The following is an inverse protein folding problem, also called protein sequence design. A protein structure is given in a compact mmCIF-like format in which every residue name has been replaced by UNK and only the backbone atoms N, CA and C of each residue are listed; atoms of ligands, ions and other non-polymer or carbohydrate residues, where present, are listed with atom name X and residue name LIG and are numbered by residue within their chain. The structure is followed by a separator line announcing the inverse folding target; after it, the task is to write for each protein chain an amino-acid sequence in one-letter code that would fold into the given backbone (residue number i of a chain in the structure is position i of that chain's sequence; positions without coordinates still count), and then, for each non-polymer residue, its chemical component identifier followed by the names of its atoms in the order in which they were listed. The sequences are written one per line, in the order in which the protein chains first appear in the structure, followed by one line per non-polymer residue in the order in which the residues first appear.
data_IF_176567402283
#
_entry.id   IF_176567402283
#
_cell.length_a   1.000
_cell.length_b   1.000
_cell.length_c   1.000
_cell.angle_alpha   90.00
_cell.angle_beta   90.00
_cell.angle_gamma   90.00
#
_symmetry.space_group_name_H-M   'P 1'
#
loop_
_entity.id
_entity.type
_entity.pdbx_description
1 polymer ?
#
# COMPACT_ATOMS: atom_id res chain seq x y z
N UNK A 1 -12.48 9.53 -2.87
CA UNK A 1 -11.35 8.74 -2.86
C UNK A 1 -10.47 9.59 -3.33
N UNK A 2 -9.56 10.12 -2.79
CA UNK A 2 -8.56 11.09 -3.11
C UNK A 2 -7.94 10.85 -4.47
N UNK A 3 -7.80 11.90 -5.23
CA UNK A 3 -6.74 11.54 -6.67
C UNK A 3 -5.49 11.35 -6.65
N UNK A 4 -4.93 10.54 -7.87
CA UNK A 4 -3.53 10.50 -7.80
C UNK A 4 -2.49 11.48 -7.52
N UNK A 5 -3.20 13.16 -8.06
CA UNK A 5 -2.43 14.62 -7.90
C UNK A 5 -2.75 14.65 -6.30
N UNK A 6 -3.32 14.57 -5.36
CA UNK A 6 -3.73 15.16 -4.33
C UNK A 6 -2.74 13.54 -3.35
N UNK A 7 -2.72 12.07 -3.76
CA UNK A 7 -1.99 11.36 -3.15
C UNK A 7 0.04 11.71 -3.75
N UNK A 8 0.06 12.10 -4.80
CA UNK A 8 1.41 12.69 -5.06
C UNK A 8 2.43 14.04 -3.86
N UNK A 9 1.06 15.09 -4.07
CA UNK A 9 0.87 16.01 -3.11
C UNK A 9 1.44 15.61 -1.82
N UNK A 10 1.11 14.58 -1.20
CA UNK A 10 0.84 14.04 0.19
C UNK A 10 2.40 13.15 0.51
N UNK A 11 3.38 12.96 -0.84
CA UNK A 11 4.36 11.94 -1.01
C UNK A 11 5.49 13.15 -1.26
N UNK A 12 5.22 14.32 -2.06
CA UNK A 12 6.23 14.90 -2.40
C UNK A 12 6.85 15.64 -0.92
N UNK A 13 5.93 15.94 0.57
CA UNK A 13 7.13 16.41 1.71
C UNK A 13 7.65 14.94 2.49
N UNK A 14 6.87 14.12 2.42
CA UNK A 14 7.72 12.80 2.87
C UNK A 14 9.26 12.36 2.34
N UNK A 15 9.08 12.85 0.48
CA UNK A 15 10.21 12.40 -0.15
C UNK A 15 11.09 13.56 -0.33
N UNK A 16 10.61 14.51 0.36
CA UNK A 16 11.99 15.72 0.61
C UNK A 16 12.30 15.66 1.79
N UNK A 17 11.92 15.10 2.96
CA UNK A 17 12.34 14.34 4.41
C UNK A 17 13.51 13.68 4.00
N UNK A 18 13.45 12.49 3.45
CA UNK A 18 13.81 11.63 3.33
C UNK A 18 15.06 12.22 2.26
N UNK A 19 15.27 12.79 1.82
CA UNK A 19 16.27 13.33 0.64
C UNK A 19 17.28 14.03 1.53
N UNK A 20 16.50 14.94 2.55
CA UNK A 20 17.26 16.02 3.56
C UNK A 20 18.02 15.08 4.35
N UNK A 21 17.10 14.01 4.81
CA UNK A 21 17.99 13.12 6.20
C UNK A 21 19.19 12.85 5.36
N UNK A 22 18.98 12.08 4.11
CA UNK A 22 20.11 11.19 3.46
C UNK A 22 21.15 11.91 3.35
N UNK A 23 21.19 13.14 2.80
CA UNK A 23 22.19 14.09 2.64
C UNK A 23 22.93 14.50 3.92
N UNK A 24 22.28 14.80 5.09
CA UNK A 24 22.50 14.77 6.21
C UNK A 24 23.38 13.48 7.00
N UNK A 25 22.86 12.75 6.85
CA UNK A 25 23.77 11.32 7.27
C UNK A 25 24.47 11.18 6.38
N UNK A 26 24.99 11.31 5.03
CA UNK A 26 26.21 11.64 4.27
C UNK A 26 27.04 11.97 4.87
N UNK A 27 26.71 13.18 5.55
CA UNK A 27 28.07 14.40 5.81
C UNK A 27 28.19 13.89 7.19
N UNK A 28 27.80 13.40 8.42
CA UNK A 28 28.36 12.85 9.10
C UNK A 28 28.53 11.14 8.95
N UNK A 29 28.39 10.80 8.03
CA UNK A 29 29.10 9.79 7.75
C UNK A 29 30.21 9.57 6.42
N UNK A 30 31.29 10.20 6.51
CA UNK A 30 31.66 10.59 5.06
C UNK A 30 32.64 9.19 5.06
N UNK A 31 32.89 8.39 5.74
CA UNK A 31 33.45 7.36 5.22
C UNK A 31 32.69 5.66 5.50
N UNK A 32 31.11 5.95 5.71
CA UNK A 32 30.64 5.07 5.81
C UNK A 32 30.71 4.13 4.31
N UNK A 33 30.48 2.90 4.34
CA UNK A 33 30.77 1.67 3.47
C UNK A 33 29.06 1.40 2.97
N UNK A 34 29.51 0.89 1.68
CA UNK A 34 28.31 0.79 0.85
C UNK A 34 27.07 -0.14 1.75
N UNK A 35 27.23 -0.62 2.60
CA UNK A 35 26.34 -1.75 3.13
C UNK A 35 25.78 -0.18 4.24
N UNK A 36 26.85 0.18 4.85
CA UNK A 36 25.79 1.06 5.90
C UNK A 36 24.85 2.30 4.75
N UNK A 37 25.62 2.39 3.96
CA UNK A 37 24.60 3.81 3.04
C UNK A 37 23.18 3.01 2.48
N UNK A 38 23.41 1.71 2.11
CA UNK A 38 21.82 0.61 1.82
C UNK A 38 20.94 0.75 2.99
N UNK A 39 21.50 0.45 4.65
CA UNK A 39 21.29 0.62 5.23
C UNK A 39 20.39 1.62 6.05
N UNK A 40 21.20 2.69 5.82
CA UNK A 40 20.60 3.82 6.36
C UNK A 40 19.46 4.92 4.92
N UNK A 41 20.05 4.34 3.57
CA UNK A 41 18.66 4.97 3.14
C UNK A 41 17.27 3.83 3.14
N UNK A 42 17.73 2.89 3.07
CA UNK A 42 16.28 2.06 3.78
C UNK A 42 15.64 2.24 4.74
N UNK A 43 16.15 2.42 6.03
CA UNK A 43 15.85 2.99 7.08
C UNK A 43 14.41 4.37 6.58
N UNK A 44 15.23 5.03 5.64
CA UNK A 44 14.68 6.46 5.81
C UNK A 44 13.42 6.40 4.55
N UNK A 45 13.52 5.45 3.42
CA UNK A 45 12.80 4.87 2.29
C UNK A 45 11.23 4.17 3.18
N UNK A 46 11.80 3.74 4.47
CA UNK A 46 10.49 3.00 4.62
C UNK A 46 9.40 3.36 4.98
N UNK A 47 9.15 4.28 5.87
CA UNK A 47 8.24 5.01 5.96
C UNK A 47 7.49 5.59 4.30
N UNK A 48 8.16 6.36 3.53
CA UNK A 48 7.39 7.25 2.90
C UNK A 48 7.37 5.16 2.23
N UNK A 49 7.72 4.08 1.65
CA UNK A 49 7.49 3.20 0.87
C UNK A 49 6.35 2.76 1.86
N UNK A 50 5.98 2.60 2.87
CA UNK A 50 4.46 2.31 3.92
C UNK A 50 3.36 3.26 3.22
N UNK A 51 3.52 4.60 3.07
CA UNK A 51 2.23 5.55 2.43
C UNK A 51 2.25 5.02 1.35
N UNK A 52 3.18 5.28 0.60
CA UNK A 52 2.69 4.88 -0.75
C UNK A 52 2.03 3.67 -1.15
N UNK A 53 2.68 2.56 -0.48
CA UNK A 53 2.00 1.16 -0.59
C UNK A 53 0.65 1.21 0.10
N UNK A 54 0.17 1.68 1.12
CA UNK A 54 -1.16 2.10 1.71
C UNK A 54 -1.98 2.54 0.96
N UNK A 55 -1.83 4.14 0.65
CA UNK A 55 -2.47 5.07 -0.45
C UNK A 55 -2.55 4.42 -1.09
N UNK A 56 -1.56 3.67 -2.65
CA UNK A 56 -1.74 3.14 -3.70
C UNK A 56 -3.24 1.86 -3.39
N UNK A 57 -2.46 0.86 -2.50
CA UNK A 57 -3.66 -0.04 -2.29
C UNK A 57 -5.39 0.73 -2.02
N UNK A 58 -5.31 1.93 -1.23
CA UNK A 58 -6.50 2.50 -0.67
C UNK A 58 -7.04 2.45 -2.37
N UNK A 59 -6.20 3.30 -3.21
CA UNK A 59 -6.82 3.86 -4.83
C UNK A 59 -7.43 2.87 -5.54
N UNK A 60 -7.40 1.57 -4.85
CA UNK A 60 -7.77 0.77 -6.39
C UNK A 60 -9.48 0.16 -5.79
N UNK A 61 -10.56 0.82 -7.13
CA UNK A 61 -11.97 0.49 -7.25
C UNK A 61 -12.19 0.19 -6.34
N UNK A 62 -11.88 -1.52 -6.12
CA UNK A 62 -12.73 -3.20 -5.68
C UNK A 62 -12.85 -2.39 -3.95
N UNK A 63 -12.29 -1.13 -3.55
CA UNK A 63 -12.44 -0.90 -2.26
C UNK A 63 -14.00 -1.01 -1.95
N UNK A 64 -14.89 -0.30 -2.47
CA UNK A 64 -16.29 -0.68 -1.88
C UNK A 64 -17.44 -1.81 -2.69
N UNK A 65 -16.89 -2.69 -2.88
CA UNK A 65 -17.75 -3.97 -3.81
C UNK A 65 -19.27 -3.59 -3.31
N UNK A 66 -19.96 -3.09 -1.95
CA UNK A 66 -20.99 -3.31 -1.92
C UNK A 66 -21.96 -2.00 -2.81
N UNK A 67 -20.99 -0.74 -3.49
CA UNK A 67 -21.67 0.36 -4.35
C UNK A 67 -21.16 -0.29 -5.64
N UNK A 68 -20.17 -1.15 -5.87
CA UNK A 68 -20.32 -1.81 -7.46
C UNK A 68 -21.43 -2.25 -8.48
N UNK A 69 -21.78 -2.19 -9.40
CA UNK A 69 -22.53 -2.57 -10.04
C UNK A 69 -22.28 -4.24 -10.58
N UNK A 70 -23.14 -5.08 -10.61
CA UNK A 70 -22.46 -6.28 -10.88
C UNK A 70 -21.80 -6.83 -12.45
N UNK A 71 -21.78 -5.53 -12.94
CA UNK A 71 -20.85 -5.70 -14.78
C UNK A 71 -19.85 -5.37 -13.91
N UNK A 72 -18.86 -4.35 -12.66
CA UNK A 72 -17.52 -3.96 -12.44
C UNK A 72 -17.11 -5.01 -11.27
N UNK A 73 -18.36 -5.83 -10.81
CA UNK A 73 -17.72 -6.57 -10.07
C UNK A 73 -16.74 -7.63 -10.15
N UNK A 74 -15.44 -8.03 -9.79
CA UNK A 74 -14.56 -8.41 -9.90
C UNK A 74 -14.75 -10.39 -9.57
N UNK A 75 -14.58 -10.98 -11.01
CA UNK A 75 -14.96 -12.24 -10.72
C UNK A 75 -13.99 -13.60 -9.80
N UNK A 76 -14.37 -14.27 -9.01
CA UNK A 76 -12.98 -14.96 -8.48
C UNK A 76 -11.84 -15.35 -10.04
N UNK A 77 -10.83 -16.08 -9.54
CA UNK A 77 -9.75 -16.30 -10.53
C UNK A 77 -9.64 -18.18 -10.66
N UNK A 78 -10.68 -18.23 -9.50
CA UNK A 78 -10.40 -19.71 -9.01
C UNK A 78 -11.98 -20.45 -10.08
N UNK A 79 -12.85 -20.04 -9.41
CA UNK A 79 -14.57 -19.95 -10.25
C UNK A 79 -15.10 -19.54 -10.78
N UNK A 80 -14.55 -18.27 -10.93
CA UNK A 80 -15.31 -17.34 -12.14
C UNK A 80 -16.61 -17.03 -11.97
N UNK A 81 -17.26 -17.04 -10.50
CA UNK A 81 -18.16 -16.48 -9.98
C UNK A 81 -17.93 -15.11 -9.23
N UNK A 82 -18.71 -14.38 -9.15
CA UNK A 82 -18.75 -12.48 -8.50
C UNK A 82 -18.91 -12.78 -7.51
N UNK A 83 -17.76 -12.77 -6.75
CA UNK A 83 -17.32 -12.47 -5.50
C UNK A 83 -18.19 -11.27 -4.57
N UNK A 84 -18.54 -11.86 -3.41
CA UNK A 84 -19.71 -10.95 -2.74
C UNK A 84 -18.91 -10.32 -1.52
N UNK A 85 -18.95 -9.02 -1.38
CA UNK A 85 -19.07 -8.51 -0.30
C UNK A 85 -18.89 -8.31 1.06
N UNK A 86 -17.77 -8.43 1.43
CA UNK A 86 -18.09 -9.30 3.20
C UNK A 86 -17.38 -7.82 4.30
N UNK A 87 -18.25 -7.05 4.24
CA UNK A 87 -18.49 -5.70 4.92
C UNK A 87 -16.67 -5.13 4.69
N UNK A 88 -16.61 -3.96 5.65
CA UNK A 88 -15.52 -3.29 5.66
C UNK A 88 -14.07 -3.95 7.34
N UNK A 89 -13.04 -4.60 6.57
CA UNK A 89 -12.12 -4.58 7.85
C UNK A 89 -11.05 -4.11 7.92
N UNK A 90 -10.63 -3.96 8.85
CA UNK A 90 -9.21 -2.97 9.05
C UNK A 90 -8.29 -4.13 9.48
N UNK A 91 -7.39 -4.36 8.65
CA UNK A 91 -6.09 -4.99 8.74
C UNK A 91 -4.80 -4.51 8.81
N UNK A 92 -3.79 -4.52 9.77
CA UNK A 92 -2.54 -4.15 10.14
C UNK A 92 -1.62 -5.64 9.41
N UNK A 93 -0.78 -4.86 8.64
CA UNK A 93 0.22 -5.66 7.75
C UNK A 93 1.38 -5.03 7.71
N UNK A 94 2.51 -5.89 7.76
CA UNK A 94 3.92 -5.21 8.13
C UNK A 94 4.72 -5.62 6.33
N UNK A 95 5.38 -4.58 6.10
CA UNK A 95 5.73 -4.35 5.06
C UNK A 95 7.43 -5.31 5.34
N UNK A 96 8.29 -5.27 3.73
CA UNK A 96 9.37 -5.51 4.07
C UNK A 96 10.70 -4.99 4.71
N UNK A 97 10.52 -3.82 5.33
CA UNK A 97 11.12 -3.07 5.96
C UNK A 97 10.60 -2.48 7.40
N UNK A 98 9.80 -3.84 8.17
CA UNK A 98 9.48 -3.92 9.72
C UNK A 98 8.18 -2.63 9.61
N UNK A 99 7.48 -1.94 8.72
CA UNK A 99 6.61 -0.68 8.75
C UNK A 99 5.63 -1.21 8.39
N UNK A 100 4.72 -0.90 9.60
CA UNK A 100 2.80 -1.12 9.74
C UNK A 100 2.17 -0.43 8.66
N UNK A 101 1.53 -1.31 7.81
CA UNK A 101 0.53 -0.59 7.19
C UNK A 101 -0.26 -0.61 7.71
N UNK A 102 -2.03 0.15 7.79
CA UNK A 102 -3.18 -0.28 7.92
C UNK A 102 -4.29 0.29 7.08
N UNK A 103 -5.06 -1.18 6.43
CA UNK A 103 -5.45 -1.07 5.26
C UNK A 103 -7.05 -1.07 5.66
N UNK A 104 -7.73 -0.27 5.65
CA UNK A 104 -9.53 -0.35 6.05
C UNK A 104 -10.26 -0.23 4.79
N UNK A 105 -10.71 -1.19 4.55
CA UNK A 105 -11.67 -1.58 3.32
C UNK A 105 -12.42 -2.96 2.80
N UNK A 106 -13.14 -3.23 2.03
CA UNK A 106 -13.81 -3.95 1.99
C UNK A 106 -13.80 -5.46 1.26
N UNK A 107 -13.84 -6.85 1.71
CA UNK A 107 -13.70 -7.73 1.87
C UNK A 107 -14.24 -8.32 0.31
N UNK A 108 -13.51 -9.12 -0.41
CA UNK A 108 -14.45 -9.88 -1.45
C UNK A 108 -14.49 -11.53 -0.99
N UNK A 109 -15.20 -12.00 -1.26
CA UNK A 109 -14.99 -13.66 -1.30
C UNK A 109 -15.73 -14.24 -2.33
N UNK A 110 -15.24 -15.36 -2.64
CA UNK A 110 -16.21 -16.33 -3.91
C UNK A 110 -16.69 -17.01 -3.15
N UNK A 111 -18.48 -17.10 -3.01
CA UNK A 111 -19.59 -17.68 -2.35
C UNK A 111 -19.18 -19.35 -2.60
N UNK A 112 -18.70 -19.53 -3.56
CA UNK A 112 -18.26 -21.01 -4.08
C UNK A 112 -17.49 -21.63 -3.66
N UNK A 113 -15.91 -21.06 -3.65
CA UNK A 113 -14.69 -21.59 -3.28
C UNK A 113 -13.58 -20.88 -2.10
N UNK A 114 -14.47 -19.95 -1.71
CA UNK A 114 -13.90 -19.28 -0.16
C UNK A 114 -13.02 -17.92 -0.54
N UNK A 115 -12.47 -18.21 -1.76
CA UNK A 115 -10.84 -17.89 -2.12
C UNK A 115 -11.63 -16.21 -2.18
N UNK A 116 -10.21 -15.45 -1.01
CA UNK A 116 -10.27 -14.40 -1.23
C UNK A 116 -10.06 -13.78 -2.07
N UNK A 117 -10.02 -12.04 -2.25
CA UNK A 117 -8.92 -12.10 -3.28
C UNK A 117 -8.13 -10.26 -2.65
N UNK A 118 -6.71 -10.66 -2.80
CA UNK A 118 -6.35 -9.46 -2.44
C UNK A 118 -4.42 -9.01 -3.00
N UNK A 119 -4.39 -7.87 -3.45
CA UNK A 119 -5.34 -6.66 -3.75
C UNK A 119 -6.49 -7.19 -4.96
N UNK A 120 -7.77 -7.04 -4.86
CA UNK A 120 -8.49 -7.42 -6.06
C UNK A 120 -8.48 -5.86 -6.66
N UNK A 121 -7.70 -5.64 -8.06
CA UNK A 121 -7.37 -5.49 -9.00
C UNK A 121 -6.33 -3.88 -9.09
#
# INVERSE_FOLDING_TARGET
MPTLDELESRWQPLSQDVIRAMRDWRRQHPRATFKEIETALDEQLARLRAQMLQDTALTSPSVDLPAMSETERPRCPHCGVLLTAQGSQTRTLVTEHDQPIELARSYATCPQCGAGLFPPG
#
